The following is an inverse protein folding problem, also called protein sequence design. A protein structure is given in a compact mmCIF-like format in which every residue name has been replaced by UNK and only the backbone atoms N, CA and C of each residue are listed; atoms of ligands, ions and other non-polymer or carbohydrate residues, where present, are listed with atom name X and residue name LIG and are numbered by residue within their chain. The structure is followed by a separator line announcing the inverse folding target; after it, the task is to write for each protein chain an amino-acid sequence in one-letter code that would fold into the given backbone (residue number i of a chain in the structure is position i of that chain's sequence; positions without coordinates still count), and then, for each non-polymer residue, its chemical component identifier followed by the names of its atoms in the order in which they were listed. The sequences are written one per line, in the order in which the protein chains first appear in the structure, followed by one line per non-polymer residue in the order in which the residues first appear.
data_IF_297685872377
#
_entry.id   IF_297685872377
#
_cell.length_a   1.000
_cell.length_b   1.000
_cell.length_c   1.000
_cell.angle_alpha   90.00
_cell.angle_beta   90.00
_cell.angle_gamma   90.00
#
_symmetry.space_group_name_H-M   'P 1'
#
loop_
_entity.id
_entity.type
_entity.pdbx_description
1 polymer ?
#
# COMPACT_ATOMS: atom_id res chain seq x y z
N UNK A 1 2.39 -2.11 10.75
CA UNK A 1 3.19 -2.68 11.92
C UNK A 1 2.56 -3.79 12.40
N UNK A 2 3.38 -4.76 12.26
CA UNK A 2 3.16 -6.38 12.44
C UNK A 2 3.94 -6.65 14.02
N UNK A 3 3.02 -6.90 15.20
CA UNK A 3 3.24 -7.19 16.56
C UNK A 3 4.29 -7.90 16.94
N UNK A 4 4.71 -9.36 15.81
CA UNK A 4 5.24 -10.38 15.68
C UNK A 4 6.45 -9.41 15.33
N UNK A 5 6.84 -8.42 14.69
CA UNK A 5 8.11 -7.88 14.19
C UNK A 5 8.60 -7.03 15.33
N UNK A 6 7.53 -6.29 15.40
CA UNK A 6 7.86 -5.32 17.15
C UNK A 6 8.38 -6.05 18.29
N UNK A 7 8.09 -7.02 18.64
CA UNK A 7 8.25 -7.94 19.92
C UNK A 7 9.82 -8.81 19.49
N UNK A 8 10.57 -8.75 18.17
CA UNK A 8 11.81 -9.03 17.62
C UNK A 8 12.64 -8.06 17.65
N UNK A 9 12.88 -6.85 18.22
CA UNK A 9 12.98 -5.58 17.98
C UNK A 9 13.56 -5.32 16.33
N UNK A 10 12.59 -5.78 15.53
CA UNK A 10 12.89 -4.86 14.24
C UNK A 10 11.92 -4.26 13.65
N UNK A 11 11.93 -4.05 11.97
CA UNK A 11 11.20 -2.92 11.70
C UNK A 11 10.50 -1.25 12.41
N UNK A 12 9.68 -1.40 12.37
CA UNK A 12 9.69 0.10 12.99
C UNK A 12 9.78 0.40 14.57
N UNK A 13 10.44 -0.94 15.34
CA UNK A 13 11.13 -1.05 16.77
C UNK A 13 12.48 -0.73 16.53
N UNK A 14 13.46 -0.38 15.77
CA UNK A 14 14.45 -0.20 15.41
C UNK A 14 14.31 1.15 15.71
N UNK A 15 13.25 2.02 15.78
CA UNK A 15 13.28 3.54 15.69
C UNK A 15 13.92 4.23 17.47
N UNK A 16 13.47 3.35 18.17
CA UNK A 16 13.45 3.62 19.55
C UNK A 16 15.41 3.12 20.21
N UNK A 17 15.80 2.56 19.47
CA UNK A 17 17.35 2.37 19.01
C UNK A 17 18.38 2.83 18.27
N UNK A 18 18.04 4.03 18.02
CA UNK A 18 19.26 4.61 16.75
C UNK A 18 20.45 3.91 16.81
N UNK A 19 20.91 3.98 17.44
CA UNK A 19 22.95 3.36 17.63
C UNK A 19 22.44 1.81 16.57
N UNK A 20 21.39 1.13 17.44
CA UNK A 20 21.34 -0.27 16.32
C UNK A 20 20.45 -0.20 15.14
N UNK A 21 19.95 0.48 14.90
CA UNK A 21 19.66 1.21 13.57
C UNK A 21 20.78 1.70 12.45
N UNK A 22 21.23 2.45 12.94
CA UNK A 22 22.39 2.99 11.84
C UNK A 22 23.78 1.89 11.99
N UNK A 23 24.10 1.07 12.85
CA UNK A 23 24.92 -0.17 12.93
C UNK A 23 24.55 -1.25 11.98
N UNK A 24 22.35 -1.82 12.21
CA UNK A 24 22.53 -2.94 11.34
C UNK A 24 21.95 -2.48 9.81
N UNK A 25 22.34 -0.71 9.65
CA UNK A 25 22.17 -0.20 8.39
C UNK A 25 23.42 -0.01 7.23
N UNK A 26 24.51 0.43 7.78
CA UNK A 26 25.90 0.25 8.02
C UNK A 26 26.55 -1.08 7.53
N UNK A 27 25.96 -2.08 8.57
CA UNK A 27 26.39 -3.22 8.02
C UNK A 27 25.81 -4.11 6.57
N UNK A 28 24.69 -3.41 5.84
CA UNK A 28 23.46 -4.14 4.88
C UNK A 28 24.69 -3.64 3.79
N UNK A 29 24.68 -2.03 4.10
CA UNK A 29 25.70 -1.41 2.83
C UNK A 29 27.02 -1.63 2.91
N UNK A 30 27.85 -2.40 3.86
CA UNK A 30 29.39 -2.86 3.58
C UNK A 30 29.01 -4.25 2.92
N UNK A 31 27.89 -4.79 3.31
CA UNK A 31 27.97 -6.22 2.55
C UNK A 31 27.08 -6.51 0.99
N UNK A 32 27.05 -5.17 0.44
CA UNK A 32 26.39 -5.19 -0.90
C UNK A 32 26.80 -3.84 -1.88
N UNK A 33 27.27 -3.92 -3.03
CA UNK A 33 27.32 -3.49 -4.10
C UNK A 33 26.34 -2.35 -4.58
N UNK A 34 25.14 -3.40 -4.35
CA UNK A 34 23.38 -2.27 -5.23
C UNK A 34 23.10 -1.41 -4.32
N UNK A 35 22.22 -0.37 -4.40
CA UNK A 35 21.65 0.54 -3.81
C UNK A 35 21.20 0.72 -2.89
N UNK A 36 21.38 0.72 -1.71
CA UNK A 36 20.46 0.16 -0.63
C UNK A 36 19.54 1.42 -0.07
N UNK A 37 18.44 0.90 0.46
CA UNK A 37 16.98 2.50 0.45
C UNK A 37 16.80 2.14 2.18
N UNK A 38 16.40 2.99 2.48
CA UNK A 38 15.39 2.37 4.25
C UNK A 38 14.25 3.11 4.15
N UNK A 39 13.11 2.42 4.46
CA UNK A 39 11.48 2.67 4.35
C UNK A 39 11.40 3.17 6.77
N UNK A 40 10.98 4.08 6.51
CA UNK A 40 10.64 4.69 8.20
C UNK A 40 9.23 5.20 8.57
N UNK A 41 9.09 5.05 9.71
CA UNK A 41 7.91 6.06 10.58
C UNK A 41 8.61 6.66 11.03
N UNK A 42 7.65 7.90 11.55
CA UNK A 42 8.39 8.96 12.22
C UNK A 42 8.67 8.88 13.64
N UNK A 43 8.42 7.82 14.40
CA UNK A 43 8.84 7.84 15.73
C UNK A 43 7.70 5.83 16.02
N UNK A 44 7.80 5.67 17.40
CA UNK A 44 7.20 4.44 18.10
C UNK A 44 5.99 4.85 18.66
N UNK A 45 6.14 5.70 20.09
CA UNK A 45 4.47 5.82 20.32
C UNK A 45 4.51 7.23 20.09
N UNK A 46 5.10 7.87 20.67
CA UNK A 46 4.97 9.11 20.56
C UNK A 46 6.02 9.91 18.92
N UNK A 47 5.63 11.01 18.79
CA UNK A 47 6.75 11.62 17.53
C UNK A 47 7.59 12.62 18.29
N UNK A 48 8.70 12.59 18.71
CA UNK A 48 9.41 13.96 18.85
C UNK A 48 10.55 14.18 17.32
N UNK A 49 10.11 15.68 16.85
CA UNK A 49 10.86 16.01 16.38
C UNK A 49 12.42 16.06 16.18
N UNK A 50 12.77 17.25 16.88
CA UNK A 50 14.10 16.65 17.01
C UNK A 50 15.39 15.51 16.76
N UNK A 51 14.56 14.44 17.64
CA UNK A 51 15.55 13.64 17.37
C UNK A 51 15.30 12.27 16.52
N UNK A 52 13.99 12.44 16.07
CA UNK A 52 14.20 12.49 14.66
C UNK A 52 14.55 12.72 13.40
N UNK A 53 14.85 14.03 13.44
CA UNK A 53 15.55 14.76 12.36
C UNK A 53 16.96 14.15 12.27
N UNK A 54 17.63 14.13 13.25
CA UNK A 54 18.66 14.09 13.63
C UNK A 54 19.26 12.53 13.44
N UNK A 55 18.33 11.58 13.50
CA UNK A 55 18.07 10.36 13.29
C UNK A 55 18.55 10.04 11.58
N UNK A 56 17.43 10.84 10.88
CA UNK A 56 17.36 11.48 9.48
C UNK A 56 18.56 11.44 9.00
N UNK A 57 19.15 12.82 9.33
CA UNK A 57 20.37 13.04 8.97
C UNK A 57 21.94 11.94 9.22
N UNK A 58 21.91 11.15 10.20
CA UNK A 58 22.59 10.23 10.64
C UNK A 58 22.45 8.97 9.13
N UNK A 59 21.19 8.96 9.11
CA UNK A 59 20.90 7.70 8.28
C UNK A 59 21.44 8.13 6.88
N UNK A 60 20.93 9.63 6.39
CA UNK A 60 21.58 10.27 4.96
C UNK A 60 23.01 9.73 5.01
N UNK A 61 24.13 10.50 6.38
CA UNK A 61 25.21 10.56 6.02
C UNK A 61 26.26 9.31 6.24
N UNK A 62 25.54 8.05 6.41
CA UNK A 62 25.67 6.76 6.28
C UNK A 62 25.83 6.29 5.14
N UNK A 63 25.04 6.65 3.77
CA UNK A 63 25.12 6.83 1.94
C UNK A 63 23.48 5.74 2.01
N UNK A 64 22.74 5.76 2.32
CA UNK A 64 21.47 5.10 1.85
C UNK A 64 21.43 5.78 0.42
N UNK A 65 20.48 5.20 -0.84
CA UNK A 65 20.32 5.73 -1.67
C UNK A 65 18.96 6.40 -1.70
N UNK A 66 18.38 6.38 -0.87
CA UNK A 66 17.05 7.09 -0.88
C UNK A 66 15.87 7.10 0.63
N UNK A 67 15.53 7.64 0.81
CA UNK A 67 14.60 7.29 2.36
C UNK A 67 13.31 7.60 1.66
N UNK A 68 12.25 6.29 2.47
CA UNK A 68 11.14 6.23 2.24
C UNK A 68 10.55 6.81 3.53
N UNK A 69 9.69 7.65 3.60
CA UNK A 69 9.00 7.85 5.17
C UNK A 69 7.19 7.93 4.69
N UNK A 70 7.00 7.18 5.90
CA UNK A 70 5.65 7.05 6.65
C UNK A 70 5.53 8.20 7.76
N UNK A 71 5.12 9.26 7.28
CA UNK A 71 4.96 9.86 8.80
C UNK A 71 3.78 9.78 9.53
N UNK A 72 3.91 8.33 10.37
CA UNK A 72 3.12 8.04 11.12
C UNK A 72 3.67 7.53 12.32
N UNK A 73 3.22 7.68 13.58
CA UNK A 73 4.32 7.17 14.47
C UNK A 73 4.31 5.34 14.46
N UNK A 74 4.96 3.92 14.96
CA UNK A 74 4.39 2.76 14.82
C UNK A 74 3.02 2.66 15.90
N UNK A 75 3.24 3.05 16.84
CA UNK A 75 1.68 3.03 17.83
C UNK A 75 0.22 3.72 17.00
N UNK A 76 0.64 4.49 16.05
CA UNK A 76 -0.62 5.13 15.46
C UNK A 76 -1.34 3.66 14.17
N UNK A 77 -0.31 3.02 13.91
CA UNK A 77 -0.58 1.88 12.64
C UNK A 77 -1.01 2.34 11.78
N UNK A 78 -2.81 2.51 11.30
CA UNK A 78 -3.41 2.75 10.18
C UNK A 78 -3.71 3.71 10.57
N UNK A 79 -4.44 4.23 11.98
CA UNK A 79 -5.17 5.31 12.24
C UNK A 79 -4.76 6.38 12.11
N UNK A 80 -5.56 7.77 12.27
CA UNK A 80 -5.60 8.90 12.07
C UNK A 80 -5.10 9.58 10.83
N UNK A 81 -4.27 10.63 10.63
CA UNK A 81 -3.92 10.94 9.39
C UNK A 81 -2.40 11.15 9.32
N UNK A 82 -1.40 11.18 7.72
CA UNK A 82 -0.10 11.21 8.23
C UNK A 82 0.44 12.74 7.97
N UNK A 83 1.31 13.01 8.73
CA UNK A 83 1.83 14.44 9.40
C UNK A 83 2.70 14.70 8.23
N UNK A 84 2.20 15.37 6.86
CA UNK A 84 2.50 15.62 5.55
C UNK A 84 3.88 16.70 5.60
N UNK A 85 3.87 17.60 6.64
CA UNK A 85 4.28 18.59 6.91
C UNK A 85 5.84 17.71 7.14
N UNK A 86 6.19 16.94 7.55
CA UNK A 86 7.25 16.18 8.02
C UNK A 86 7.86 15.90 6.77
N UNK A 87 7.33 15.71 5.48
CA UNK A 87 7.89 14.95 4.34
C UNK A 87 8.60 16.50 3.51
N UNK A 88 8.55 17.41 4.26
CA UNK A 88 8.89 19.07 3.53
C UNK A 88 10.44 19.08 4.07
N UNK A 89 10.44 19.01 5.42
CA UNK A 89 10.94 19.58 6.72
C UNK A 89 12.43 18.71 6.17
N UNK A 90 11.94 17.29 6.20
CA UNK A 90 13.06 16.02 5.62
C UNK A 90 13.40 15.93 4.24
N UNK A 91 12.46 16.38 3.51
CA UNK A 91 13.03 16.46 1.91
C UNK A 91 14.05 18.05 2.04
N UNK A 92 13.52 18.93 2.80
CA UNK A 92 14.77 20.19 2.74
C UNK A 92 16.37 19.60 3.61
N UNK A 93 16.26 18.89 4.64
CA UNK A 93 17.11 18.35 5.35
C UNK A 93 18.61 17.70 4.94
N UNK A 94 18.18 16.72 3.91
CA UNK A 94 19.03 15.80 3.26
C UNK A 94 19.04 15.64 1.94
N UNK A 95 20.57 15.40 1.25
CA UNK A 95 20.32 15.17 -0.25
C UNK A 95 19.83 13.96 -0.81
N UNK A 96 19.87 13.24 0.15
CA UNK A 96 19.06 12.16 -0.32
C UNK A 96 17.45 12.10 -1.04
N UNK A 97 17.27 11.30 -2.15
CA UNK A 97 15.79 11.24 -2.27
C UNK A 97 14.95 10.79 -1.22
N UNK A 98 13.98 11.74 -1.26
CA UNK A 98 12.91 11.03 -0.18
C UNK A 98 11.78 10.97 -0.63
N UNK A 99 11.21 9.56 -0.61
CA UNK A 99 9.45 9.09 -1.05
C UNK A 99 8.94 9.14 -0.05
N UNK A 100 8.18 9.98 -0.57
CA UNK A 100 6.68 10.30 0.59
C UNK A 100 6.04 8.74 0.19
N UNK A 101 4.94 8.70 1.85
CA UNK A 101 4.03 7.56 1.92
C UNK A 101 3.24 7.89 2.74
N UNK A 102 2.04 7.36 2.27
CA UNK A 102 0.72 7.80 3.74
C UNK A 102 -0.43 8.18 2.44
N UNK A 103 -1.37 7.45 3.23
CA UNK A 103 -2.50 8.26 2.70
C UNK A 103 -2.58 9.02 1.66
N UNK A 104 -2.31 8.60 0.66
CA UNK A 104 -2.36 8.53 -0.80
C UNK A 104 -3.74 7.75 -1.73
N UNK A 105 -4.81 8.67 -1.64
CA UNK A 105 -5.89 7.92 -2.33
C UNK A 105 -6.43 8.33 -3.72
N UNK A 106 -5.61 9.74 -4.34
CA UNK A 106 -6.37 10.31 -5.18
C UNK A 106 -4.72 11.32 -6.05
N UNK A 107 -5.18 11.99 -7.05
CA UNK A 107 -4.14 12.63 -7.56
C UNK A 107 -3.70 13.89 -6.84
N UNK A 108 -4.36 14.57 -6.18
CA UNK A 108 -4.22 16.04 -5.41
C UNK A 108 -3.15 15.65 -4.01
N UNK A 109 -3.25 14.11 -3.64
CA UNK A 109 -2.10 13.70 -2.29
C UNK A 109 -0.87 13.53 -3.28
N UNK A 110 -0.90 13.07 -4.64
CA UNK A 110 0.49 12.57 -4.94
C UNK A 110 1.21 14.43 -4.90
N UNK A 111 0.28 15.06 -5.52
CA UNK A 111 0.85 16.62 -6.10
C UNK A 111 1.16 16.98 -4.55
N UNK A 112 0.56 17.31 -3.79
CA UNK A 112 0.86 17.78 -2.78
C UNK A 112 2.23 17.02 -1.73
N UNK A 113 2.40 15.62 -1.76
CA UNK A 113 3.61 15.20 -1.78
C UNK A 113 4.81 16.30 -2.73
N UNK A 114 4.45 15.91 -4.09
CA UNK A 114 5.60 16.28 -4.70
C UNK A 114 5.86 17.82 -4.35
N UNK A 115 5.14 18.33 -3.88
CA UNK A 115 5.11 20.03 -3.49
C UNK A 115 5.85 20.41 -2.43
N UNK A 116 5.85 18.93 -1.60
CA UNK A 116 6.18 19.07 -0.18
C UNK A 116 8.40 18.30 -0.23
N UNK A 117 8.87 19.14 -1.66
CA UNK A 117 10.13 17.83 -1.42
C UNK A 117 10.28 16.95 -2.05
N UNK A 118 9.06 15.57 -1.76
CA UNK A 118 9.06 14.62 -2.28
C UNK A 118 9.84 14.25 -3.94
N UNK A 119 11.14 13.47 -3.44
CA UNK A 119 11.20 12.93 -5.16
C UNK A 119 10.65 12.06 -5.86
N UNK A 120 9.73 11.18 -5.16
CA UNK A 120 8.64 10.09 -5.52
C UNK A 120 7.70 9.98 -4.56
N UNK A 121 6.39 9.17 -4.96
CA UNK A 121 5.58 9.29 -3.65
C UNK A 121 5.45 7.35 -4.20
N UNK A 122 5.19 6.87 -2.49
CA UNK A 122 5.12 5.69 -3.12
C UNK A 122 3.27 5.00 -2.22
N UNK A 123 2.40 4.25 -3.25
CA UNK A 123 1.44 3.94 -2.67
C UNK A 123 1.31 2.60 -2.03
N UNK A 124 0.81 2.20 -1.22
CA UNK A 124 0.04 1.20 -0.62
C UNK A 124 -1.76 0.80 -0.63
N UNK A 125 -2.20 1.06 0.16
CA UNK A 125 -3.31 0.68 0.49
C UNK A 125 -4.37 0.92 -0.84
N UNK A 126 -4.34 1.88 -1.15
CA UNK A 126 -5.26 2.50 -2.34
C UNK A 126 -5.12 1.33 -3.63
N UNK A 127 -3.90 0.80 -3.73
CA UNK A 127 -4.01 -0.23 -4.99
C UNK A 127 -4.27 -1.50 -4.52
N UNK A 128 -4.80 -1.81 -3.70
CA UNK A 128 -5.31 -2.60 -2.76
C UNK A 128 -6.26 -3.47 -3.60
N UNK A 129 -6.26 -4.09 -4.65
CA UNK A 129 -8.15 -4.71 -5.14
C UNK A 129 -8.20 -3.71 -6.52
N UNK A 130 -7.10 -2.70 -6.60
CA UNK A 130 -7.49 -1.99 -7.84
C UNK A 130 -5.81 -1.52 -8.26
N UNK A 131 -4.94 -2.27 -8.80
CA UNK A 131 -3.69 -1.91 -9.52
C UNK A 131 -3.53 -0.83 -10.43
N UNK A 132 -5.27 -0.83 -11.08
CA UNK A 132 -5.07 0.48 -12.46
C UNK A 132 -5.27 2.19 -11.89
N UNK A 133 -5.47 2.25 -10.53
CA UNK A 133 -5.23 2.82 -9.93
C UNK A 133 -4.31 3.49 -9.49
N UNK A 134 -2.65 3.15 -10.34
CA UNK A 134 -1.57 4.32 -10.37
C UNK A 134 -1.65 4.98 -11.49
N UNK A 135 -2.33 4.41 -12.09
CA UNK A 135 -2.61 5.20 -14.23
C UNK A 135 -3.63 6.38 -13.48
N UNK A 136 -4.38 6.37 -12.31
CA UNK A 136 -5.12 7.39 -12.67
C UNK A 136 -4.70 8.02 -11.51
N UNK A 137 -4.12 8.11 -10.60
CA UNK A 137 -2.60 8.68 -9.63
C UNK A 137 -2.30 9.70 -10.70
N UNK A 138 -1.04 9.15 -11.53
CA UNK A 138 -0.34 9.82 -12.33
C UNK A 138 -1.29 10.57 -13.81
N UNK A 139 -2.51 9.68 -14.01
CA UNK A 139 -2.85 11.16 -15.43
C UNK A 139 -4.16 11.76 -15.04
N UNK A 140 -4.37 11.65 -13.60
CA UNK A 140 -5.73 12.83 -13.28
C UNK A 140 -6.82 12.26 -13.28
N UNK A 141 -7.25 10.61 -13.65
CA UNK A 141 -8.45 10.63 -13.98
C UNK A 141 -9.13 9.90 -12.73
N UNK A 142 -10.72 11.04 -12.49
CA UNK A 142 -11.53 10.93 -11.42
C UNK A 142 -12.19 9.81 -11.22
N UNK A 143 -12.19 9.13 -12.58
CA UNK A 143 -14.12 8.25 -12.46
C UNK A 143 -13.36 6.97 -11.82
N UNK A 144 -14.60 6.66 -11.55
CA UNK A 144 -14.71 5.40 -10.66
C UNK A 144 -14.95 4.20 -11.19
N UNK A 145 -14.03 3.17 -11.41
CA UNK A 145 -13.95 2.37 -12.63
C UNK A 145 -15.36 1.41 -11.97
N UNK A 146 -15.85 1.30 -11.10
CA UNK A 146 -17.25 0.84 -10.45
C UNK A 146 -18.09 1.27 -11.13
N UNK A 147 -18.06 2.32 -11.70
CA UNK A 147 -19.41 3.57 -12.06
C UNK A 147 -20.26 3.08 -13.36
N UNK A 148 -19.54 2.40 -14.02
CA UNK A 148 -19.94 1.82 -15.30
C UNK A 148 -20.29 0.25 -15.59
N UNK A 149 -21.03 -0.32 -16.38
CA UNK A 149 -20.71 -1.92 -16.48
C UNK A 149 -19.33 -2.06 -17.26
N UNK A 150 -18.58 -1.23 -18.21
CA UNK A 150 -17.81 -1.43 -18.78
C UNK A 150 -16.44 -1.47 -17.58
N UNK A 151 -16.26 -0.41 -16.73
CA UNK A 151 -15.69 -0.74 -15.38
C UNK A 151 -15.72 -1.38 -14.64
N UNK A 152 -16.75 -1.80 -14.39
CA UNK A 152 -16.66 -3.63 -13.66
C UNK A 152 -16.03 -4.46 -14.05
N UNK A 153 -16.48 -4.80 -15.88
CA UNK A 153 -16.27 -5.96 -16.45
C UNK A 153 -14.28 -5.84 -16.58
N UNK A 154 -13.91 -4.48 -17.00
CA UNK A 154 -12.49 -4.44 -16.37
C UNK A 154 -11.40 -4.66 -15.38
N UNK A 155 -12.27 -4.16 -14.44
CA UNK A 155 -11.95 -4.49 -13.07
C UNK A 155 -11.63 -5.90 -12.82
N UNK A 156 -12.85 -6.77 -12.74
CA UNK A 156 -12.86 -8.12 -12.36
C UNK A 156 -12.04 -8.86 -13.60
N UNK A 157 -12.03 -8.44 -14.60
CA UNK A 157 -10.65 -9.04 -15.64
C UNK A 157 -9.63 -8.82 -15.26
N UNK A 158 -9.13 -7.90 -14.23
CA UNK A 158 -7.87 -8.23 -13.31
C UNK A 158 -8.03 -8.77 -12.33
N UNK A 159 -8.94 -9.06 -11.63
CA UNK A 159 -8.89 -10.04 -10.87
C UNK A 159 -8.72 -11.33 -11.23
N UNK A 160 -9.31 -11.90 -12.42
CA UNK A 160 -9.03 -13.21 -12.91
C UNK A 160 -7.61 -13.45 -13.73
N UNK A 161 -7.09 -12.05 -14.68
CA UNK A 161 -5.83 -12.10 -14.60
C UNK A 161 -4.31 -12.23 -13.55
N UNK A 162 -4.68 -11.88 -12.28
CA UNK A 162 -4.27 -11.63 -11.14
C UNK A 162 -4.14 -13.65 -10.38
N UNK A 163 -5.40 -13.80 -10.63
CA UNK A 163 -5.83 -14.95 -9.96
C UNK A 163 -4.76 -16.03 -11.09
N UNK A 164 -4.92 -15.99 -11.76
CA UNK A 164 -3.66 -16.64 -13.11
C UNK A 164 -2.25 -16.72 -12.75
N UNK A 165 -2.22 -15.39 -12.51
CA UNK A 165 -0.49 -15.16 -12.08
C UNK A 165 -0.28 -15.61 -10.41
N UNK A 166 -1.62 -15.88 -9.88
CA UNK A 166 -1.27 -16.34 -8.10
C UNK A 166 -1.33 -17.56 -8.23
N UNK A 167 -1.63 -18.46 -9.10
CA UNK A 167 -1.98 -19.90 -9.29
C UNK A 167 -0.40 -20.56 -10.32
N UNK A 168 -0.15 -19.71 -11.23
CA UNK A 168 1.06 -20.42 -12.13
C UNK A 168 2.02 -19.92 -10.99
N UNK A 169 1.93 -18.87 -10.05
CA UNK A 169 3.50 -18.90 -8.90
C UNK A 169 3.58 -19.58 -7.53
N UNK A 170 2.38 -20.08 -7.57
CA UNK A 170 2.24 -20.69 -5.96
C UNK A 170 1.99 -22.07 -6.24
N UNK A 171 1.15 -23.21 -7.34
CA UNK A 171 0.63 -23.98 -7.44
C UNK A 171 -1.07 -23.30 -7.57
N UNK A 172 -1.66 -24.59 -7.84
CA UNK A 172 -3.61 -24.14 -8.04
C UNK A 172 -3.69 -24.05 -6.48
N UNK A 173 -3.65 -25.20 -5.86
CA UNK A 173 -4.50 -24.40 -4.16
C UNK A 173 -3.99 -23.94 -3.60
N UNK A 174 -2.83 -23.27 -3.76
CA UNK A 174 -1.81 -22.51 -3.17
C UNK A 174 -2.19 -20.75 -3.21
N UNK A 175 -1.86 -20.79 -4.86
CA UNK A 175 -2.58 -20.03 -5.46
C UNK A 175 -4.05 -19.18 -5.68
N UNK A 176 -4.62 -19.90 -5.16
CA UNK A 176 -5.67 -19.75 -4.84
C UNK A 176 -6.33 -19.24 -3.14
N UNK A 177 -5.86 -20.01 -2.83
CA UNK A 177 -5.98 -19.61 -1.07
C UNK A 177 -5.82 -18.44 -0.78
N UNK A 178 -4.08 -18.13 -1.47
CA UNK A 178 -3.80 -17.19 -1.48
C UNK A 178 -4.34 -15.92 -1.77
N UNK A 179 -4.71 -15.90 -3.07
CA UNK A 179 -5.72 -15.21 -3.86
C UNK A 179 -7.05 -14.49 -3.38
N UNK A 180 -7.72 -15.38 -2.20
CA UNK A 180 -8.92 -15.15 -1.62
C UNK A 180 -8.90 -13.60 -0.79
N UNK A 181 -7.64 -13.63 -0.17
CA UNK A 181 -7.11 -12.05 0.13
C UNK A 181 -7.40 -11.05 -0.20
N UNK A 182 -6.38 -10.94 -2.11
CA UNK A 182 -6.76 -10.24 -3.35
C UNK A 182 -8.26 -10.04 -3.60
N UNK A 183 -8.84 -11.25 -3.89
CA UNK A 183 -10.33 -10.91 -4.08
C UNK A 183 -11.25 -10.60 -3.31
N UNK A 184 -11.22 -10.57 -2.28
CA UNK A 184 -11.61 -9.74 -0.48
C UNK A 184 -11.36 -7.83 -1.17
N UNK A 185 -10.14 -7.96 -1.70
CA UNK A 185 -10.09 -6.37 -2.01
C UNK A 185 -10.66 -6.25 -3.03
N UNK A 186 -10.77 -6.71 -4.15
CA UNK A 186 -11.55 -6.28 -5.50
C UNK A 186 -12.76 -6.06 -5.28
N UNK A 187 -13.79 -7.10 -4.60
CA UNK A 187 -15.12 -7.17 -4.10
C UNK A 187 -15.51 -5.88 -2.84
N UNK A 188 -14.51 -5.36 -2.42
CA UNK A 188 -14.55 -4.79 -1.17
C UNK A 188 -15.66 -3.43 -1.15
N UNK A 189 -15.48 -3.03 -2.34
CA UNK A 189 -17.12 -2.06 -2.37
C UNK A 189 -17.86 -2.71 -3.16
N UNK A 190 -18.14 -3.60 -3.26
CA UNK A 190 -19.55 -4.22 -3.98
C UNK A 190 -20.48 -4.56 -3.06
N UNK A 191 -21.91 -4.03 -2.95
CA UNK A 191 -22.93 -4.68 -2.30
C UNK A 191 -22.58 -5.83 -1.96
N UNK A 192 -23.61 -6.33 -1.00
CA UNK A 192 -23.63 -8.11 -0.65
C UNK A 192 -21.97 -8.18 -0.52
N UNK A 193 -21.03 -7.24 0.01
CA UNK A 193 -19.83 -7.66 0.20
C UNK A 193 -19.52 -8.97 1.43
N UNK A 194 -20.42 -9.32 2.08
CA UNK A 194 -20.59 -9.87 3.64
C UNK A 194 -20.78 -10.96 3.12
N UNK A 195 -21.66 -11.45 1.67
CA UNK A 195 -22.26 -12.62 1.29
C UNK A 195 -21.34 -13.24 0.47
N UNK A 196 -20.45 -12.03 -0.47
CA UNK A 196 -19.42 -12.72 -0.89
C UNK A 196 -17.97 -12.39 -0.61
N UNK A 197 -17.75 -12.03 0.77
CA UNK A 197 -16.37 -12.75 1.25
C UNK A 197 -16.85 -13.76 2.06
N UNK A 198 -18.03 -14.69 2.27
CA UNK A 198 -18.11 -15.86 2.72
C UNK A 198 -17.71 -16.76 1.46
N UNK A 199 -18.20 -16.36 0.67
CA UNK A 199 -18.53 -17.40 -0.69
C UNK A 199 -16.69 -17.37 -0.93
N UNK A 200 -16.16 -16.52 -0.67
CA UNK A 200 -14.51 -16.05 -0.92
C UNK A 200 -13.49 -17.50 -0.02
N UNK A 201 -14.25 -17.24 0.75
CA UNK A 201 -13.46 -18.34 2.20
C UNK A 201 -13.41 -19.73 1.71
N UNK A 202 -14.42 -20.30 0.57
CA UNK A 202 -14.66 -21.60 0.44
C UNK A 202 -14.04 -21.92 -0.65
N UNK A 203 -13.52 -20.98 -1.74
CA UNK A 203 -13.20 -21.27 -3.38
C UNK A 203 -11.62 -22.12 -2.94
N UNK A 204 -11.32 -23.02 -3.66
CA UNK A 204 -10.08 -23.94 -3.65
C UNK A 204 -9.32 -24.03 -4.51
N UNK A 205 -10.14 -24.12 -5.73
CA UNK A 205 -9.67 -24.79 -7.10
C UNK A 205 -9.22 -23.38 -8.11
N UNK A 206 -8.84 -23.18 -9.36
CA UNK A 206 -9.12 -22.40 -10.38
C UNK A 206 -10.55 -21.63 -10.82
N UNK A 207 -11.04 -23.09 -10.89
CA UNK A 207 -12.56 -22.76 -11.82
C UNK A 207 -13.51 -22.49 -10.53
N UNK A 208 -13.52 -23.03 -9.24
CA UNK A 208 -14.07 -22.12 -8.63
C UNK A 208 -14.43 -20.85 -8.22
N UNK A 209 -13.31 -20.36 -8.22
CA UNK A 209 -12.74 -18.87 -8.36
C UNK A 209 -13.24 -18.28 -9.55
N UNK A 210 -13.07 -18.65 -10.29
CA UNK A 210 -13.20 -17.91 -11.62
C UNK A 210 -15.01 -17.80 -12.02
N UNK A 211 -15.83 -19.09 -11.59
CA UNK A 211 -16.87 -18.84 -11.60
C UNK A 211 -17.55 -18.35 -10.81
N UNK A 212 -16.53 -18.07 -9.26
CA UNK A 212 -17.46 -16.75 -8.19
C UNK A 212 -16.92 -15.66 -9.21
N UNK A 213 -16.04 -14.90 -9.45
CA UNK A 213 -15.90 -13.59 -10.13
C UNK A 213 -17.10 -13.61 -11.22
N UNK A 214 -17.29 -14.66 -12.04
CA UNK A 214 -17.97 -14.03 -12.85
C UNK A 214 -19.44 -14.51 -12.33
N UNK A 215 -20.07 -14.81 -11.55
CA UNK A 215 -21.35 -14.97 -10.70
C UNK A 215 -21.16 -13.51 -10.08
N UNK A 216 -20.01 -12.79 -9.63
CA UNK A 216 -19.81 -11.37 -9.21
C UNK A 216 -20.59 -10.67 -10.32
N UNK A 217 -19.55 -11.06 -11.51
CA UNK A 217 -19.92 -9.79 -12.55
C UNK A 217 -21.11 -9.83 -13.07
N UNK A 218 -22.09 -10.93 -13.28
CA UNK A 218 -23.54 -11.36 -13.52
C UNK A 218 -24.49 -10.56 -12.65
N UNK A 219 -24.49 -10.73 -11.40
CA UNK A 219 -25.00 -9.83 -10.50
C UNK A 219 -24.72 -8.89 -10.32
N UNK A 220 -23.97 -7.96 -10.86
CA UNK A 220 -23.61 -6.68 -10.63
C UNK A 220 -23.42 -6.08 -12.53
N UNK A 221 -23.18 -6.06 -13.27
CA UNK A 221 -23.84 -5.92 -14.60
C UNK A 221 -25.11 -5.92 -15.01
N UNK A 222 -26.25 -7.16 -14.26
CA UNK A 222 -27.15 -7.04 -14.73
C UNK A 222 -28.55 -5.94 -13.82
N UNK A 223 -27.66 -5.18 -12.48
CA UNK A 223 -28.52 -4.26 -11.68
C UNK A 223 -28.59 -2.56 -12.48
N UNK A 224 -29.62 -2.17 -13.37
CA UNK A 224 -30.04 -1.10 -13.84
C UNK A 224 -29.41 0.03 -13.35
N UNK A 225 -28.58 0.47 -14.12
CA UNK A 225 -28.05 2.17 -13.87
C UNK A 225 -29.04 3.15 -13.14
N UNK A 226 -29.76 2.55 -12.11
CA UNK A 226 -30.71 4.09 -11.81
C UNK A 226 -30.16 3.98 -10.44
N UNK A 227 -29.51 5.50 -10.34
CA UNK A 227 -29.03 5.73 -9.15
C UNK A 227 -27.49 5.69 -8.98
N UNK A 228 -26.49 7.16 -8.69
CA UNK A 228 -25.54 6.94 -7.96
C UNK A 228 -24.97 5.41 -6.73
N UNK A 229 -24.46 4.99 -7.30
CA UNK A 229 -23.89 3.59 -6.45
C UNK A 229 -23.42 4.40 -5.22
N UNK A 230 -24.22 4.46 -4.08
CA UNK A 230 -23.63 5.41 -2.83
C UNK A 230 -22.68 4.04 -1.67
N UNK A 231 -21.50 3.96 -2.26
CA UNK A 231 -20.17 3.83 -1.77
C UNK A 231 -20.12 4.04 -0.37
N UNK A 232 -20.44 3.31 0.84
CA UNK A 232 -20.45 3.90 2.18
C UNK A 232 -18.47 4.25 2.15
N UNK A 233 -18.15 4.67 2.62
CA UNK A 233 -16.78 5.30 2.67
C UNK A 233 -16.13 4.43 3.85
#
# INVERSE_FOLDING_TARGET
PKRKVLVQGSGGALIRTPERLLACLGAVLDSVRIPVSIKLRSGYHTFEKGPFLDLVKDISSIGVSCIALHPRTVAQGFRGSAERGLIDEVSSLVDVPVIASGDVRERSDVVDYLRRGARAVMVGRALMGDPLRVKRLINGGTHDPLSTVEGIREHLKRAREHLVHSVNHYGERRGCVRFRSHLGWYTARFPGRKRIRDRIFHVSSTDETMDLIDNIEREWTSIPSTGNIKYSR
#
